data_IF_854077886168
#
_entry.id   IF_854077886168
#
_cell.length_a   1.000
_cell.length_b   1.000
_cell.length_c   1.000
_cell.angle_alpha   90.00
_cell.angle_beta   90.00
_cell.angle_gamma   90.00
#
_symmetry.space_group_name_H-M   'P 1'
#
loop_
_entity.id
_entity.type
_entity.pdbx_description
1 polymer ?
#
# COMPACT_ATOMS: atom_id res chain seq x y z
N UNK A 1 11.48 -2.03 15.49
CA UNK A 1 10.96 -1.11 14.05
C UNK A 1 9.72 -1.79 14.25
N UNK A 2 8.47 -1.15 13.70
CA UNK A 2 7.34 -1.83 14.20
C UNK A 2 7.07 -2.88 12.82
N UNK A 3 6.04 -4.01 13.26
CA UNK A 3 5.61 -5.00 12.58
C UNK A 3 5.40 -4.51 10.78
N UNK A 4 5.79 -5.30 9.93
CA UNK A 4 4.44 -4.74 8.70
C UNK A 4 2.97 -4.53 8.82
N UNK A 5 2.51 -4.06 7.94
CA UNK A 5 1.25 -3.71 7.85
C UNK A 5 0.97 -5.03 7.40
N UNK A 6 -0.43 -5.35 7.12
CA UNK A 6 -1.01 -7.13 6.43
C UNK A 6 -2.25 -6.75 6.35
N UNK A 7 -2.76 -7.73 5.22
CA UNK A 7 -3.70 -7.87 4.35
C UNK A 7 -3.97 -6.76 3.15
N UNK A 8 -2.45 -6.46 2.62
CA UNK A 8 -2.08 -5.51 1.35
C UNK A 8 -3.22 -5.92 0.20
N UNK A 9 -4.09 -4.94 -0.33
CA UNK A 9 -5.54 -5.45 -1.05
C UNK A 9 -5.24 -4.19 -2.22
N UNK A 10 -5.88 -4.54 -3.28
CA UNK A 10 -6.15 -3.33 -3.99
C UNK A 10 -7.42 -3.50 -5.09
N UNK A 11 -8.04 -2.25 -5.43
CA UNK A 11 -9.41 -2.29 -6.22
C UNK A 11 -8.64 -1.22 -7.41
N UNK A 12 -9.39 -1.62 -8.15
CA UNK A 12 -9.26 -0.66 -9.68
C UNK A 12 -10.47 0.51 -9.46
N UNK A 13 -9.84 1.77 -9.29
CA UNK A 13 -10.72 3.16 -9.37
C UNK A 13 -10.86 3.64 -11.13
N UNK A 14 -9.80 3.69 -11.59
CA UNK A 14 -10.06 3.83 -13.32
C UNK A 14 -9.70 3.39 -13.96
N UNK A 15 -9.59 3.35 -15.28
CA UNK A 15 -8.93 3.04 -16.23
C UNK A 15 -8.86 4.50 -17.32
N UNK A 16 -8.06 4.65 -18.19
CA UNK A 16 -7.78 5.43 -19.57
C UNK A 16 -8.49 4.90 -20.37
N UNK A 17 -8.97 6.14 -21.16
CA UNK A 17 -9.35 6.20 -22.13
C UNK A 17 -9.15 4.86 -23.21
N UNK A 18 -7.45 4.84 -23.35
CA UNK A 18 -7.02 4.30 -24.38
C UNK A 18 -6.33 2.82 -23.45
N UNK A 19 -6.91 2.34 -22.24
CA UNK A 19 -6.66 1.47 -21.90
C UNK A 19 -4.92 0.81 -21.30
N UNK A 20 -3.87 2.04 -21.12
CA UNK A 20 -2.67 1.94 -21.13
C UNK A 20 -2.46 2.21 -19.78
N UNK A 21 -3.24 3.12 -19.19
CA UNK A 21 -3.38 3.23 -17.31
C UNK A 21 -4.56 2.91 -17.17
N UNK A 22 -4.14 3.07 -15.32
CA UNK A 22 -5.31 2.69 -14.44
C UNK A 22 -4.60 3.27 -13.20
N UNK A 23 -6.04 3.51 -13.11
CA UNK A 23 -5.62 3.72 -11.30
C UNK A 23 -6.16 3.01 -10.31
N UNK A 24 -5.22 2.63 -9.14
CA UNK A 24 -5.67 1.70 -8.67
C UNK A 24 -5.74 2.29 -7.08
N UNK A 25 -6.76 1.90 -6.16
CA UNK A 25 -6.46 2.34 -4.41
C UNK A 25 -6.27 0.84 -3.55
N UNK A 26 -4.90 1.26 -3.26
CA UNK A 26 -3.96 0.03 -2.73
C UNK A 26 -4.24 0.45 -0.78
N UNK A 27 -4.77 -0.67 -0.23
CA UNK A 27 -5.54 -1.13 1.20
C UNK A 27 -4.60 -1.86 1.91
N UNK A 28 -4.69 -1.26 3.33
CA UNK A 28 -3.48 -2.49 4.05
C UNK A 28 -4.58 -1.58 5.39
N UNK A 29 -3.75 -3.22 6.39
CA UNK A 29 -4.42 -2.92 8.12
C UNK A 29 -2.82 -2.88 8.54
N UNK A 30 -2.95 -1.97 10.00
CA UNK A 30 -1.97 -2.08 10.90
C UNK A 30 -1.50 -3.55 11.36
N UNK A 31 -0.75 -3.71 11.97
CA UNK A 31 -0.26 -5.52 12.55
C UNK A 31 -1.35 -5.30 13.85
N UNK A 32 -1.36 -6.35 13.75
CA UNK A 32 -2.51 -6.99 14.62
C UNK A 32 -1.89 -6.71 15.93
N UNK A 33 -1.00 -6.22 16.72
CA UNK A 33 -0.19 -6.16 17.74
C UNK A 33 -0.02 -4.93 18.20
N UNK A 34 -0.23 -4.13 17.49
CA UNK A 34 -0.12 -2.62 17.05
C UNK A 34 -0.79 -1.94 18.05
N UNK A 35 -0.77 -0.79 18.91
CA UNK A 35 -1.47 -0.23 19.76
C UNK A 35 -2.12 1.48 18.79
N UNK A 36 -1.75 1.25 17.71
CA UNK A 36 -2.29 2.16 16.28
C UNK A 36 -4.12 2.80 17.28
N UNK A 37 -4.85 1.55 17.47
CA UNK A 37 -6.60 1.33 17.31
C UNK A 37 -6.46 1.94 18.96
N UNK A 38 -5.68 2.14 19.94
CA UNK A 38 -5.29 2.70 20.84
C UNK A 38 -4.92 3.90 21.38
N UNK A 39 -4.35 4.54 20.21
CA UNK A 39 -4.19 5.74 19.82
C UNK A 39 -2.46 6.22 20.82
N UNK A 40 -2.05 5.17 21.31
CA UNK A 40 -1.09 5.03 21.90
C UNK A 40 0.74 5.11 20.95
N UNK A 41 0.56 4.81 19.82
CA UNK A 41 1.62 4.91 18.61
C UNK A 41 0.67 5.23 17.48
N UNK A 42 1.70 6.18 16.56
CA UNK A 42 1.12 6.75 14.92
C UNK A 42 2.49 5.91 14.58
N UNK A 43 1.79 4.97 12.92
CA UNK A 43 2.61 4.71 11.84
C UNK A 43 2.25 5.76 10.96
N UNK A 44 3.82 5.91 10.05
CA UNK A 44 3.60 6.13 8.91
C UNK A 44 3.82 4.66 7.83
N UNK A 45 3.71 5.15 6.77
CA UNK A 45 3.64 4.13 5.94
C UNK A 45 4.41 4.71 4.79
N UNK A 46 5.48 3.87 4.36
CA UNK A 46 6.29 4.13 2.72
C UNK A 46 5.89 2.66 1.58
N UNK A 47 5.20 3.44 0.54
CA UNK A 47 4.06 2.27 -0.12
C UNK A 47 5.49 2.17 -1.46
N UNK A 48 6.54 1.30 -1.14
CA UNK A 48 7.58 1.24 -2.88
C UNK A 48 6.68 0.54 -3.88
N UNK A 49 6.56 0.79 -4.71
CA UNK A 49 5.95 0.03 -6.19
C UNK A 49 6.92 0.56 -7.52
N UNK A 50 6.57 -0.81 -8.77
CA UNK A 50 7.58 -1.04 -9.55
C UNK A 50 6.93 -2.14 -10.24
N UNK A 51 7.14 -2.54 -11.32
CA UNK A 51 6.73 -3.58 -12.80
C UNK A 51 7.23 -4.64 -12.26
N UNK A 52 7.01 -5.78 -12.73
CA UNK A 52 7.56 -6.80 -12.44
C UNK A 52 9.11 -7.12 -12.75
N UNK A 53 9.10 -6.43 -14.02
CA UNK A 53 10.39 -6.60 -14.83
C UNK A 53 11.23 -5.82 -14.93
N UNK A 54 11.17 -4.45 -13.84
CA UNK A 54 12.07 -3.39 -13.62
C UNK A 54 12.77 -3.80 -11.87
N UNK A 55 14.29 -3.57 -11.27
CA UNK A 55 14.94 -3.40 -10.58
C UNK A 55 14.99 -2.80 -9.48
N UNK A 56 14.11 -1.62 -10.09
CA UNK A 56 14.38 0.17 -9.08
C UNK A 56 13.15 -0.20 -8.66
N UNK A 57 12.75 0.29 -6.87
CA UNK A 57 11.88 0.41 -6.49
C UNK A 57 11.29 2.01 -7.00
N UNK A 58 10.26 2.23 -7.20
CA UNK A 58 9.61 3.77 -7.31
C UNK A 58 9.06 4.10 -5.60
N UNK A 59 9.12 5.47 -4.93
CA UNK A 59 8.77 5.93 -3.95
C UNK A 59 7.62 6.72 -3.96
#
# INVERSE_FOLDING_TARGET
QPDPPVGLNWTLLNMSLTEIDADILVKWEPPPNSDVKMGRIILEYELPYKELNETQWKM
#
